data_IF_833637632481
#
_entry.id   IF_833637632481
#
_cell.length_a   1.000
_cell.length_b   1.000
_cell.length_c   1.000
_cell.angle_alpha   90.00
_cell.angle_beta   90.00
_cell.angle_gamma   90.00
#
_symmetry.space_group_name_H-M   'P 1'
#
loop_
_entity.id
_entity.type
_entity.pdbx_description
1 polymer ?
#
# COMPACT_ATOMS: atom_id res chain seq x y z
N UNK A 1 38.01 -18.05 -53.80
CA UNK A 1 36.99 -16.36 -53.39
C UNK A 1 35.94 -17.07 -52.71
N UNK A 2 36.10 -16.99 -51.56
CA UNK A 2 34.97 -17.36 -50.58
C UNK A 2 34.03 -15.91 -50.23
N UNK A 3 32.79 -15.89 -50.97
CA UNK A 3 31.89 -14.63 -50.56
C UNK A 3 31.14 -15.27 -49.16
N UNK A 4 31.39 -14.65 -48.49
CA UNK A 4 30.55 -14.40 -47.03
C UNK A 4 29.60 -13.25 -46.68
N UNK A 5 28.32 -13.85 -47.21
CA UNK A 5 27.27 -12.90 -46.98
C UNK A 5 27.17 -12.44 -45.44
N UNK A 6 26.91 -11.63 -44.92
CA UNK A 6 26.54 -11.42 -43.45
C UNK A 6 25.08 -11.23 -43.53
N UNK A 7 24.64 -12.15 -42.35
CA UNK A 7 23.60 -12.30 -42.25
C UNK A 7 23.27 -11.61 -40.73
N UNK A 8 22.52 -10.83 -40.65
CA UNK A 8 22.33 -9.15 -39.87
C UNK A 8 20.85 -9.79 -38.75
N UNK A 9 21.65 -10.28 -37.89
CA UNK A 9 20.93 -10.79 -36.46
C UNK A 9 20.39 -9.74 -35.77
N UNK A 10 18.91 -9.14 -36.31
CA UNK A 10 18.30 -8.04 -35.47
C UNK A 10 18.20 -8.64 -33.38
N UNK A 11 18.91 -8.46 -33.07
CA UNK A 11 18.37 -8.58 -31.49
C UNK A 11 17.56 -7.63 -31.10
N UNK A 12 16.06 -8.23 -31.33
CA UNK A 12 15.37 -7.52 -30.47
C UNK A 12 15.34 -7.31 -28.73
N UNK A 13 15.83 -6.03 -28.50
CA UNK A 13 15.85 -6.11 -26.96
C UNK A 13 14.18 -5.59 -26.64
N UNK A 14 13.94 -6.19 -25.83
CA UNK A 14 12.38 -6.25 -24.86
C UNK A 14 12.40 -5.67 -23.67
N UNK A 15 12.59 -4.20 -23.89
CA UNK A 15 12.62 -3.57 -22.87
C UNK A 15 11.36 -3.75 -22.24
N UNK A 16 11.19 -4.50 -20.99
CA UNK A 16 10.55 -4.43 -19.91
C UNK A 16 9.86 -3.26 -19.08
N UNK A 17 9.81 -2.26 -19.41
CA UNK A 17 9.12 -1.16 -18.80
C UNK A 17 8.89 -2.25 -17.37
N UNK A 18 9.39 -1.85 -16.14
CA UNK A 18 9.15 -2.19 -14.68
C UNK A 18 7.99 -0.71 -14.40
N UNK A 19 7.09 -0.98 -14.07
CA UNK A 19 5.83 0.15 -13.91
C UNK A 19 6.77 0.23 -12.76
N UNK A 20 6.98 1.86 -12.61
CA UNK A 20 7.66 2.69 -11.18
C UNK A 20 6.40 2.04 -10.11
N UNK A 21 6.72 1.73 -9.13
CA UNK A 21 5.78 1.35 -7.82
C UNK A 21 5.77 2.95 -7.31
N UNK A 22 4.85 2.91 -6.40
CA UNK A 22 5.21 3.85 -5.76
C UNK A 22 6.08 4.38 -4.77
N UNK A 23 7.46 4.55 -5.20
CA UNK A 23 8.29 4.19 -4.32
C UNK A 23 7.88 5.41 -2.78
N UNK A 24 7.46 6.52 -3.66
CA UNK A 24 6.93 7.90 -2.35
C UNK A 24 6.14 7.16 -1.18
N UNK A 25 5.13 6.47 -1.91
CA UNK A 25 4.43 6.16 -0.61
C UNK A 25 4.67 5.03 0.27
N UNK A 26 6.12 4.08 -0.30
CA UNK A 26 6.26 3.01 0.58
C UNK A 26 7.51 3.69 1.46
N UNK A 27 8.04 4.75 1.13
CA UNK A 27 8.86 5.71 2.16
C UNK A 27 8.12 6.21 2.84
N UNK A 28 6.84 7.00 2.51
CA UNK A 28 6.07 7.36 3.72
C UNK A 28 5.74 6.33 4.70
N UNK A 29 4.96 5.24 4.36
CA UNK A 29 4.77 4.27 5.47
C UNK A 29 5.96 4.09 6.23
N UNK A 30 6.69 3.72 5.62
CA UNK A 30 8.33 3.29 6.23
C UNK A 30 8.27 4.18 7.73
N UNK A 31 8.11 5.22 7.33
CA UNK A 31 8.69 6.73 8.24
C UNK A 31 7.41 6.37 9.56
N UNK A 32 6.25 6.49 9.09
CA UNK A 32 4.79 6.61 9.69
C UNK A 32 4.61 5.52 10.60
N UNK A 33 4.58 4.19 9.85
CA UNK A 33 4.29 2.65 10.25
C UNK A 33 5.54 2.50 11.36
N UNK A 34 6.40 3.09 11.25
CA UNK A 34 8.18 2.53 12.60
C UNK A 34 7.34 2.01 13.86
N UNK A 35 6.63 2.85 14.74
CA UNK A 35 5.83 2.24 15.82
C UNK A 35 5.15 1.65 15.67
N UNK A 36 4.73 0.67 14.93
CA UNK A 36 3.85 -0.35 14.37
C UNK A 36 5.25 -1.70 14.19
N UNK A 37 6.20 -1.56 13.89
CA UNK A 37 7.06 -2.30 13.59
C UNK A 37 6.65 -3.29 12.67
N UNK A 38 6.45 -2.72 11.41
CA UNK A 38 6.50 -4.02 10.30
C UNK A 38 7.21 -4.74 9.63
N UNK A 39 7.21 -6.13 9.51
CA UNK A 39 7.82 -7.05 8.94
C UNK A 39 8.35 -6.65 7.05
N UNK A 40 6.79 -6.16 6.87
CA UNK A 40 7.55 -5.51 5.54
C UNK A 40 6.41 -4.76 5.42
N UNK A 41 6.65 -4.21 4.03
CA UNK A 41 5.68 -3.06 3.72
C UNK A 41 5.92 -3.03 1.90
N UNK A 42 5.05 -3.66 1.47
CA UNK A 42 4.98 -3.77 -0.11
C UNK A 42 4.22 -3.47 -1.09
N UNK A 43 4.82 -2.94 -2.37
CA UNK A 43 3.64 -2.68 -2.94
C UNK A 43 3.58 -3.36 -4.40
N UNK A 44 2.36 -3.71 -4.89
CA UNK A 44 2.38 -4.10 -6.37
C UNK A 44 0.85 -3.30 -6.77
N UNK A 45 1.71 -2.95 -8.09
CA UNK A 45 0.84 -1.93 -8.74
C UNK A 45 0.00 -0.72 -8.13
N UNK A 46 -0.82 -1.10 -7.82
CA UNK A 46 -1.82 -0.02 -7.32
C UNK A 46 -2.48 -0.59 -5.72
N UNK A 47 -1.62 -1.43 -4.94
CA UNK A 47 -1.99 -2.34 -3.94
C UNK A 47 -0.88 -2.44 -3.34
N UNK A 48 -1.07 -1.79 -1.78
CA UNK A 48 -0.14 -1.88 -0.38
C UNK A 48 -0.34 -3.24 -0.33
N UNK A 49 0.62 -3.63 1.00
CA UNK A 49 0.54 -4.18 2.25
C UNK A 49 1.66 -4.16 2.83
N UNK A 50 1.04 -4.03 4.17
CA UNK A 50 1.47 -4.09 4.94
C UNK A 50 1.81 -4.95 6.26
N UNK A 51 2.70 -6.03 6.39
CA UNK A 51 3.04 -7.06 7.15
C UNK A 51 3.12 -6.83 9.24
N UNK A 52 2.05 -7.01 9.84
CA UNK A 52 2.89 -6.84 11.06
C UNK A 52 3.18 -8.33 11.96
N UNK A 53 3.84 -7.95 12.88
CA UNK A 53 4.22 -9.23 13.36
C UNK A 53 2.71 -9.68 14.73
N UNK A 54 3.05 -10.88 14.72
CA UNK A 54 2.20 -11.41 15.53
C UNK A 54 0.84 -12.42 14.71
N UNK A 55 0.11 -13.00 15.23
CA UNK A 55 -0.35 -14.38 14.54
C UNK A 55 -1.89 -13.72 14.20
N UNK A 56 -2.72 -12.67 14.82
CA UNK A 56 -3.95 -11.71 14.34
C UNK A 56 -3.97 -10.50 14.25
N UNK A 57 -4.48 -9.74 13.82
CA UNK A 57 -4.47 -8.22 13.83
C UNK A 57 -6.19 -7.99 14.23
N UNK A 58 -5.75 -7.29 15.53
CA UNK A 58 -7.36 -7.00 16.09
C UNK A 58 -7.84 -5.64 15.10
N UNK A 59 -9.49 -5.57 15.38
CA UNK A 59 -9.90 -4.51 14.49
C UNK A 59 -9.69 -3.06 15.04
N UNK A 60 -8.90 -3.15 16.02
CA UNK A 60 -8.62 -1.83 16.70
C UNK A 60 -6.89 -1.86 16.44
N UNK A 61 -6.46 -2.46 16.15
CA UNK A 61 -5.04 -2.36 16.15
C UNK A 61 -4.86 -2.15 14.13
N UNK A 62 -5.50 -2.82 13.72
CA UNK A 62 -6.39 -2.14 12.10
C UNK A 62 -6.65 -1.02 11.97
N UNK A 63 -7.11 -0.19 12.77
CA UNK A 63 -8.01 1.21 12.66
C UNK A 63 -7.17 1.97 13.31
N UNK A 64 -6.60 1.52 14.64
CA UNK A 64 -5.09 2.28 14.98
C UNK A 64 -4.51 2.80 13.83
N UNK A 65 -3.78 2.13 12.92
CA UNK A 65 -3.03 2.00 12.21
C UNK A 65 -3.23 2.79 10.73
N UNK A 66 -4.32 2.57 10.41
CA UNK A 66 -4.66 3.39 9.47
C UNK A 66 -4.88 4.82 9.77
N UNK A 67 -5.99 4.85 10.60
CA UNK A 67 -6.16 6.39 11.39
C UNK A 67 -4.59 7.20 11.67
N UNK A 68 -3.78 6.68 12.28
CA UNK A 68 -2.74 7.15 13.49
C UNK A 68 -1.63 7.49 11.88
N UNK A 69 -1.47 5.98 11.66
CA UNK A 69 -0.29 6.02 10.75
C UNK A 69 -0.48 5.91 8.77
N UNK A 70 -1.71 5.44 8.31
CA UNK A 70 -2.17 5.87 7.32
C UNK A 70 -2.23 7.70 6.65
N UNK A 71 -3.64 7.87 7.62
CA UNK A 71 -4.30 9.01 7.07
C UNK A 71 -3.46 10.18 7.76
N UNK A 72 -3.30 9.59 8.94
CA UNK A 72 -2.50 11.21 9.51
C UNK A 72 -1.40 12.09 8.65
N UNK A 73 -0.63 11.34 8.00
CA UNK A 73 0.69 12.51 7.17
C UNK A 73 -0.46 12.98 6.00
N UNK A 74 -1.44 12.72 5.64
CA UNK A 74 -2.63 13.52 4.85
C UNK A 74 -3.05 14.65 5.57
N UNK A 75 -3.14 14.74 6.44
CA UNK A 75 -3.85 15.62 7.69
C UNK A 75 -2.99 16.71 8.11
N UNK A 76 -1.84 16.07 8.27
CA UNK A 76 -0.68 16.90 8.90
C UNK A 76 0.39 17.73 7.74
N UNK A 77 -0.10 17.22 6.61
CA UNK A 77 0.83 17.23 5.35
C UNK A 77 2.32 16.96 5.35
N UNK A 78 2.25 16.01 6.04
CA UNK A 78 3.77 15.41 6.33
C UNK A 78 3.89 14.24 5.70
N UNK A 79 3.52 14.10 4.27
CA UNK A 79 3.35 13.40 3.02
C UNK A 79 3.38 14.04 1.93
N UNK A 80 4.07 13.44 0.68
CA UNK A 80 4.14 14.79 -0.94
C UNK A 80 2.54 14.34 -1.09
N UNK A 81 2.07 15.56 -1.88
CA UNK A 81 1.01 15.66 -2.25
C UNK A 81 0.27 14.80 -3.21
N UNK A 82 1.29 13.92 -3.65
CA UNK A 82 0.79 12.69 -4.76
C UNK A 82 0.69 11.07 -3.40
N UNK A 83 1.02 10.89 -2.53
CA UNK A 83 1.18 10.35 -1.41
C UNK A 83 -0.62 9.41 -1.75
N UNK A 84 -0.38 8.35 -2.11
CA UNK A 84 -1.55 7.19 -2.47
C UNK A 84 -2.70 7.59 -3.23
N UNK A 85 -2.16 8.23 -3.77
CA UNK A 85 -3.10 9.32 -5.11
C UNK A 85 -3.66 8.06 -6.15
N UNK A 86 -2.25 6.91 -6.34
CA UNK A 86 -2.58 5.84 -7.15
C UNK A 86 -3.08 4.47 -6.40
N UNK A 87 -2.86 4.08 -5.17
CA UNK A 87 -3.28 3.20 -4.11
C UNK A 87 -4.76 3.22 -4.13
N UNK A 88 -5.00 1.94 -4.69
CA UNK A 88 -6.60 1.57 -4.66
C UNK A 88 -6.99 0.81 -3.36
N UNK A 89 -6.16 -0.27 -3.09
CA UNK A 89 -6.48 -0.57 -1.51
C UNK A 89 -5.19 -0.89 -0.72
N UNK A 90 -4.99 -0.84 0.80
CA UNK A 90 -4.21 -1.44 1.66
C UNK A 90 -4.45 -2.77 2.24
N UNK A 91 -4.03 -3.74 2.39
CA UNK A 91 -4.14 -4.89 2.81
C UNK A 91 -3.19 -5.13 4.47
N UNK A 92 -3.53 -5.13 5.55
CA UNK A 92 -2.73 -5.20 6.87
C UNK A 92 -2.88 -6.34 6.85
N UNK A 93 -1.58 -7.34 7.14
CA UNK A 93 -1.63 -8.58 6.97
C UNK A 93 -1.28 -9.38 8.33
N UNK A 94 -1.19 -10.45 8.92
CA UNK A 94 -0.85 -11.14 10.36
C UNK A 94 0.43 -11.75 9.94
N UNK A 95 1.52 -11.67 10.32
CA UNK A 95 2.75 -12.37 10.31
C UNK A 95 2.84 -13.44 9.40
N UNK A 96 1.96 -14.76 9.28
CA UNK A 96 1.97 -15.41 7.95
C UNK A 96 1.31 -15.23 6.86
N UNK A 97 1.11 -13.55 6.99
CA UNK A 97 -0.25 -13.22 5.60
C UNK A 97 -1.24 -14.17 4.95
N UNK A 98 -1.91 -15.11 6.02
CA UNK A 98 -3.37 -15.40 6.04
C UNK A 98 -4.40 -14.94 5.82
N UNK A 99 -4.23 -13.66 7.07
CA UNK A 99 -5.51 -13.21 7.96
C UNK A 99 -4.96 -11.47 8.03
N UNK A 100 -5.87 -10.50 7.43
CA UNK A 100 -6.00 -9.11 7.91
C UNK A 100 -7.25 -8.29 7.79
N UNK A 101 -7.23 -7.18 7.27
CA UNK A 101 -7.90 -6.37 6.68
C UNK A 101 -7.11 -5.72 5.17
N UNK A 102 -8.32 -5.51 5.18
CA UNK A 102 -7.94 -4.49 3.19
C UNK A 102 -8.71 -3.26 3.58
N UNK A 103 -8.46 -2.17 3.24
CA UNK A 103 -8.73 -0.88 2.92
C UNK A 103 -8.86 -0.59 1.85
N UNK A 104 -10.17 0.20 1.15
CA UNK A 104 -10.67 0.44 0.05
C UNK A 104 -10.31 1.96 -0.13
N UNK A 105 -9.92 3.02 -1.47
CA UNK A 105 -10.01 3.90 -1.68
C UNK A 105 -9.11 4.79 -0.62
N UNK A 106 -7.76 4.59 -0.08
CA UNK A 106 -7.43 4.98 0.98
C UNK A 106 -7.30 6.58 0.85
N UNK A 107 -6.95 7.31 -0.23
CA UNK A 107 -6.94 8.41 -0.11
C UNK A 107 -8.34 9.14 -0.13
N UNK A 108 -9.14 9.06 -0.92
CA UNK A 108 -10.41 9.38 -0.77
C UNK A 108 -11.24 9.00 0.74
N UNK A 109 -11.07 8.20 1.34
CA UNK A 109 -11.63 7.97 2.54
C UNK A 109 -11.27 8.47 3.84
N UNK A 110 -9.83 8.73 3.06
CA UNK A 110 -8.63 9.69 4.31
C UNK A 110 -9.43 10.97 4.60
N UNK A 111 -9.45 11.65 3.83
CA UNK A 111 -10.08 12.91 3.41
C UNK A 111 -11.69 12.86 3.79
N UNK A 112 -12.42 11.90 3.62
CA UNK A 112 -13.66 12.20 3.85
C UNK A 112 -13.80 11.95 5.59
N UNK A 113 -12.82 11.17 5.94
CA UNK A 113 -12.92 11.14 7.61
C UNK A 113 -12.43 12.19 8.37
N UNK A 114 -11.33 12.90 7.75
CA UNK A 114 -10.63 14.43 8.41
C UNK A 114 -11.91 14.90 9.24
N UNK A 115 -12.65 15.78 8.65
CA UNK A 115 -13.72 16.00 9.27
C UNK A 115 -15.09 15.33 10.32
N UNK A 116 -14.53 14.48 10.26
CA UNK A 116 -15.98 13.26 11.29
C UNK A 116 -15.58 13.84 12.60
N UNK A 117 -16.56 13.76 13.39
CA UNK A 117 -16.26 12.94 14.59
C UNK A 117 -15.39 11.29 15.17
N UNK A 118 -14.88 10.88 16.09
CA UNK A 118 -14.67 9.96 16.42
C UNK A 118 -15.91 8.24 15.79
N UNK A 119 -16.73 8.26 16.39
CA UNK A 119 -18.17 7.46 16.27
C UNK A 119 -18.28 6.96 14.49
N UNK A 120 -18.34 8.21 13.88
CA UNK A 120 -18.38 8.86 12.24
C UNK A 120 -17.34 8.20 11.59
N UNK A 121 -16.06 8.52 11.96
CA UNK A 121 -15.15 8.39 11.52
C UNK A 121 -14.70 6.58 11.53
N UNK A 122 -14.71 6.30 12.51
CA UNK A 122 -15.01 4.42 13.05
C UNK A 122 -15.46 3.70 11.83
N UNK A 123 -16.96 4.10 11.90
CA UNK A 123 -17.97 4.08 10.87
C UNK A 123 -17.68 4.14 9.24
N UNK A 124 -16.78 5.09 8.80
CA UNK A 124 -16.64 5.50 7.75
C UNK A 124 -15.58 4.44 7.21
N UNK A 125 -14.37 4.43 8.29
CA UNK A 125 -13.40 3.50 8.21
C UNK A 125 -13.68 1.87 7.61
N UNK A 126 -14.88 1.46 8.45
CA UNK A 126 -15.14 0.12 8.69
C UNK A 126 -15.98 -0.13 7.22
N UNK A 127 -16.60 0.62 6.65
CA UNK A 127 -17.55 0.72 5.53
C UNK A 127 -16.48 0.53 4.06
N UNK A 128 -15.38 1.06 4.66
CA UNK A 128 -14.36 0.79 3.49
C UNK A 128 -13.54 -0.38 3.70
N UNK A 129 -13.59 -1.25 4.35
CA UNK A 129 -13.04 -2.49 4.89
C UNK A 129 -13.65 -3.30 4.81
N UNK A 130 -13.09 -4.25 4.39
CA UNK A 130 -13.15 -5.98 4.41
C UNK A 130 -12.07 -6.81 5.06
N UNK A 131 -12.27 -8.17 5.42
CA UNK A 131 -11.38 -9.19 5.90
C UNK A 131 -11.01 -9.50 4.67
N UNK A 132 -9.20 -9.65 5.08
CA UNK A 132 -8.55 -10.64 4.03
C UNK A 132 -8.25 -11.36 4.67
N UNK A 133 -8.69 -12.59 4.04
CA UNK A 133 -8.40 -14.23 3.95
C UNK A 133 -7.11 -14.61 2.83
N UNK A 134 -5.75 -15.07 3.29
CA UNK A 134 -4.85 -15.97 2.33
C UNK A 134 -5.42 -16.99 1.74
N UNK A 135 -5.06 -17.49 0.25
CA UNK A 135 -6.22 -18.98 -0.23
C UNK A 135 -4.64 -19.32 0.17
#
# INVERSE_FOLDING_TARGET
MFHFKPTIAVAAILLSVSTYANANDTKTLQKQLKPWQPMEITTRENSLTVVLTGKEITSEAYSQLIMSGVCTPIWTHDAPASYLKNTKEISVLNEYKSFGYTFEDPLATCNEIAPLADKAAQTMLLSKTHTYTGK
#
